data_IF_612722341822
#
_entry.id   IF_612722341822
#
_cell.length_a   1.000
_cell.length_b   1.000
_cell.length_c   1.000
_cell.angle_alpha   90.00
_cell.angle_beta   90.00
_cell.angle_gamma   90.00
#
_symmetry.space_group_name_H-M   'P 1'
#
loop_
_entity.id
_entity.type
_entity.pdbx_description
1 polymer ?
#
# COMPACT_ATOMS: atom_id res chain seq x y z
N UNK A 1 16.73 -20.47 -19.05
CA UNK A 1 15.82 -20.49 -18.00
C UNK A 1 15.17 -19.30 -18.09
N UNK A 2 13.52 -19.65 -17.99
CA UNK A 2 12.40 -18.70 -18.25
C UNK A 2 13.09 -17.38 -17.31
N UNK A 3 12.54 -16.10 -17.79
CA UNK A 3 13.17 -15.40 -17.29
C UNK A 3 11.77 -14.67 -16.11
N UNK A 4 12.06 -14.83 -15.13
CA UNK A 4 11.25 -14.61 -13.54
C UNK A 4 10.62 -12.86 -14.49
N UNK A 5 9.53 -13.21 -14.20
CA UNK A 5 8.65 -11.97 -14.34
C UNK A 5 8.52 -11.48 -12.80
N UNK A 6 7.75 -10.04 -12.21
CA UNK A 6 7.34 -9.38 -11.19
C UNK A 6 5.99 -9.53 -11.14
N UNK A 7 5.70 -9.92 -9.72
CA UNK A 7 4.25 -10.71 -9.04
C UNK A 7 4.12 -9.69 -8.27
N UNK A 8 3.20 -9.38 -8.32
CA UNK A 8 2.16 -8.35 -7.66
C UNK A 8 0.98 -9.01 -6.31
N UNK A 9 1.23 -8.70 -5.44
CA UNK A 9 0.13 -9.41 -4.35
C UNK A 9 -0.26 -7.98 -3.79
N UNK A 10 -1.41 -8.47 -3.78
CA UNK A 10 -2.81 -7.62 -2.43
C UNK A 10 -2.89 -8.38 -1.77
N UNK A 11 -2.74 -8.09 -0.13
CA UNK A 11 -2.98 -8.82 0.64
C UNK A 11 -4.40 -8.82 1.02
N UNK A 12 -5.18 -10.00 1.81
CA UNK A 12 -6.47 -9.81 2.51
C UNK A 12 -6.39 -9.45 3.46
N UNK A 13 -7.18 -8.30 3.93
CA UNK A 13 -7.58 -8.13 5.47
C UNK A 13 -7.56 -9.56 6.46
N UNK A 14 -6.89 -9.65 7.30
CA UNK A 14 -7.38 -11.14 8.22
C UNK A 14 -8.19 -11.23 9.11
N UNK A 15 -9.20 -10.66 8.62
CA UNK A 15 -10.80 -10.29 9.17
C UNK A 15 -11.05 -8.97 8.63
N UNK A 16 -12.53 -8.40 9.12
CA UNK A 16 -13.49 -7.54 9.01
C UNK A 16 -12.71 -6.52 9.59
N UNK A 17 -11.70 -6.26 9.70
CA UNK A 17 -10.59 -4.81 9.86
C UNK A 17 -10.48 -4.44 8.44
N UNK A 18 -10.11 -3.15 8.34
CA UNK A 18 -9.45 -2.63 7.47
C UNK A 18 -7.93 -2.69 7.32
N UNK A 19 -7.36 -2.93 6.00
CA UNK A 19 -6.22 -3.53 5.65
C UNK A 19 -5.87 -3.11 4.32
N UNK A 20 -4.93 -2.26 4.17
CA UNK A 20 -3.95 -2.14 2.93
C UNK A 20 -2.59 -2.44 2.68
N UNK A 21 -1.89 -3.88 2.32
CA UNK A 21 -0.80 -4.12 2.23
C UNK A 21 -0.58 -5.01 0.95
N UNK A 22 0.38 -4.49 -0.05
CA UNK A 22 0.71 -5.09 -1.15
C UNK A 22 1.87 -5.23 -1.09
N UNK A 23 2.17 -6.80 -1.79
CA UNK A 23 3.91 -6.96 -2.29
C UNK A 23 4.51 -6.92 -3.53
N UNK A 24 4.95 -6.05 -4.41
CA UNK A 24 6.07 -7.04 -5.48
C UNK A 24 7.05 -7.91 -5.19
N UNK A 25 7.08 -8.57 -5.92
CA UNK A 25 8.14 -9.89 -5.92
C UNK A 25 9.19 -9.64 -6.86
N UNK A 26 10.40 -8.87 -7.24
CA UNK A 26 10.74 -8.82 -8.56
C UNK A 26 11.39 -10.12 -9.25
N UNK A 27 11.86 -10.59 -10.07
CA UNK A 27 12.23 -11.36 -10.89
C UNK A 27 13.31 -12.19 -10.29
N UNK A 28 14.44 -11.50 -9.42
CA UNK A 28 14.93 -12.09 -8.68
C UNK A 28 15.13 -12.38 -7.37
N UNK A 29 13.20 -12.13 -6.75
CA UNK A 29 13.21 -12.46 -5.32
C UNK A 29 13.35 -11.46 -4.53
N UNK A 30 13.87 -10.43 -5.29
CA UNK A 30 13.56 -8.75 -3.92
C UNK A 30 11.98 -8.76 -3.76
N UNK A 31 11.82 -8.27 -2.29
CA UNK A 31 10.63 -7.77 -2.36
C UNK A 31 10.26 -6.21 -2.10
N UNK A 32 9.23 -5.78 -2.16
CA UNK A 32 9.03 -4.09 -1.99
C UNK A 32 7.29 -4.39 -1.75
N UNK A 33 7.46 -4.33 -0.51
CA UNK A 33 6.16 -3.70 0.37
C UNK A 33 6.28 -2.13 0.51
N UNK A 34 4.16 -2.48 0.43
CA UNK A 34 3.46 -1.14 0.41
C UNK A 34 2.77 -1.08 1.46
N UNK A 35 2.35 -0.33 2.44
CA UNK A 35 2.17 -0.79 3.84
C UNK A 35 2.31 -1.61 4.68
N UNK A 36 1.24 -1.74 5.52
CA UNK A 36 1.86 -3.00 6.73
C UNK A 36 0.44 -3.36 7.34
N UNK A 37 -0.55 -2.99 6.54
CA UNK A 37 -1.99 -3.74 7.27
C UNK A 37 -2.09 -3.30 9.04
N UNK A 38 -3.32 -3.74 9.17
CA UNK A 38 -3.71 -3.71 10.79
C UNK A 38 -3.69 -4.76 11.58
N UNK A 39 -3.22 -4.64 12.39
CA UNK A 39 -2.48 -5.80 13.42
C UNK A 39 -3.75 -6.04 14.57
N UNK A 40 -4.88 -7.20 14.62
CA UNK A 40 -5.44 -7.25 15.10
C UNK A 40 -5.32 -6.83 16.97
N UNK A 41 -6.61 -6.93 17.30
CA UNK A 41 -6.60 -6.44 18.70
C UNK A 41 -6.23 -7.45 19.61
N UNK A 42 -6.05 -7.03 20.97
CA UNK A 42 -5.67 -8.23 22.31
C UNK A 42 -5.77 -9.63 21.93
N UNK A 43 -6.73 -10.41 21.87
CA UNK A 43 -7.65 -11.56 21.22
C UNK A 43 -6.56 -11.96 20.16
N UNK A 44 -5.73 -11.59 19.20
CA UNK A 44 -5.48 -12.06 18.05
C UNK A 44 -3.85 -11.62 17.68
N UNK A 45 -3.55 -11.40 19.14
CA UNK A 45 -1.88 -10.99 18.77
C UNK A 45 -0.62 -11.89 18.35
N UNK A 46 -0.91 -13.03 18.53
CA UNK A 46 0.08 -14.52 18.37
C UNK A 46 -0.09 -14.84 16.75
N UNK A 47 -1.16 -14.33 15.99
CA UNK A 47 -0.93 -14.71 14.28
C UNK A 47 -0.01 -13.27 13.65
N UNK A 48 1.06 -14.06 13.45
CA UNK A 48 1.97 -12.84 12.54
C UNK A 48 1.52 -13.50 10.74
N UNK A 49 0.58 -12.44 10.66
CA UNK A 49 0.18 -12.66 9.36
C UNK A 49 1.15 -12.22 8.60
N UNK A 50 1.34 -11.28 8.68
CA UNK A 50 2.18 -10.14 7.46
C UNK A 50 3.65 -10.93 7.38
N UNK A 51 4.36 -11.22 8.17
CA UNK A 51 5.75 -12.19 8.43
C UNK A 51 4.97 -13.69 7.50
N UNK A 52 4.07 -14.18 7.61
CA UNK A 52 4.00 -15.06 7.70
C UNK A 52 3.67 -15.06 5.97
N UNK A 53 2.80 -14.43 5.41
CA UNK A 53 2.67 -13.84 3.91
C UNK A 53 3.66 -13.96 3.64
N UNK A 54 4.95 -12.95 4.07
CA UNK A 54 5.82 -12.57 2.97
C UNK A 54 6.84 -13.52 3.39
N UNK A 55 6.93 -14.59 4.27
CA UNK A 55 7.51 -15.96 3.78
C UNK A 55 7.34 -16.51 3.06
N UNK A 56 5.67 -16.57 2.40
CA UNK A 56 5.18 -17.23 1.51
C UNK A 56 5.14 -17.21 -0.02
N UNK A 57 5.36 -15.53 0.22
CA UNK A 57 6.01 -14.65 -1.16
C UNK A 57 7.54 -14.86 -1.17
N UNK A 58 8.03 -14.69 -0.55
CA UNK A 58 9.62 -15.11 -0.83
C UNK A 58 9.96 -16.29 -1.25
N UNK A 59 8.59 -17.59 -0.80
CA UNK A 59 9.12 -18.85 -1.10
C UNK A 59 10.23 -19.35 -0.40
N UNK A 60 10.17 -19.45 0.86
CA UNK A 60 11.15 -19.77 2.08
C UNK A 60 9.75 -20.44 2.69
N UNK A 61 10.84 -21.43 3.57
CA UNK A 61 9.85 -22.17 4.84
C UNK A 61 9.32 -21.46 5.87
N UNK A 62 8.78 -21.82 6.62
CA UNK A 62 7.85 -21.05 8.13
C UNK A 62 8.78 -20.48 9.11
N UNK A 63 10.30 -20.94 8.77
CA UNK A 63 11.59 -20.40 9.21
C UNK A 63 12.28 -20.22 8.75
N UNK A 64 11.70 -19.40 7.62
CA UNK A 64 12.89 -19.30 7.08
C UNK A 64 13.27 -17.88 6.54
N UNK A 65 14.56 -17.46 6.11
CA UNK A 65 14.99 -15.94 6.46
C UNK A 65 14.01 -15.09 5.26
N UNK A 66 13.86 -14.03 4.80
CA UNK A 66 13.95 -13.17 3.85
C UNK A 66 14.06 -11.50 4.80
N UNK A 67 14.24 -11.24 3.27
CA UNK A 67 14.39 -9.44 3.13
C UNK A 67 13.38 -8.35 2.11
N UNK A 68 12.79 -7.51 2.88
CA UNK A 68 12.31 -6.54 2.22
C UNK A 68 13.24 -5.30 2.28
N UNK A 69 13.64 -5.23 1.20
CA UNK A 69 14.36 -4.74 0.12
C UNK A 69 13.88 -2.73 0.09
N UNK A 70 12.69 -2.75 -0.20
CA UNK A 70 11.82 -1.46 0.10
C UNK A 70 10.35 -1.59 1.35
N UNK A 71 10.10 -0.80 2.32
CA UNK A 71 8.83 -0.39 2.95
C UNK A 71 8.31 0.35 2.50
N UNK A 72 7.54 0.70 2.04
CA UNK A 72 6.63 2.07 1.73
C UNK A 72 5.45 2.48 2.19
N UNK A 73 5.40 3.38 3.43
CA UNK A 73 3.95 3.59 4.08
C UNK A 73 3.11 4.58 3.47
N UNK A 74 2.32 4.43 3.08
CA UNK A 74 1.64 6.01 2.50
C UNK A 74 1.20 6.95 3.31
N UNK A 75 0.77 6.34 4.40
CA UNK A 75 0.17 7.79 5.37
C UNK A 75 0.13 6.84 7.44
N UNK A 76 -0.41 7.38 7.57
CA UNK A 76 0.08 7.10 8.86
C UNK A 76 -1.43 7.11 9.87
N UNK A 77 -2.66 5.97 9.14
CA UNK A 77 -3.32 5.79 10.22
C UNK A 77 -2.70 3.91 10.36
N UNK A 78 -2.96 3.54 11.46
CA UNK A 78 -3.04 1.84 11.77
C UNK A 78 -3.21 0.93 10.58
N UNK A 79 -4.50 0.81 10.11
CA UNK A 79 -4.36 0.16 8.68
C UNK A 79 -4.08 -0.34 7.72
N UNK A 80 -2.34 1.04 7.59
CA UNK A 80 -1.73 0.69 6.71
C UNK A 80 -0.11 0.43 7.15
N UNK A 81 0.14 1.01 8.65
CA UNK A 81 1.40 0.37 9.28
C UNK A 81 1.50 -0.41 10.89
N UNK A 82 0.12 -0.76 11.55
CA UNK A 82 0.32 -1.32 12.61
C UNK A 82 0.79 -3.00 12.68
N UNK A 83 0.70 -3.88 11.26
CA UNK A 83 1.43 -5.13 11.23
C UNK A 83 2.86 -4.89 11.16
N UNK A 84 3.08 -3.97 10.51
CA UNK A 84 4.95 -3.56 10.45
C UNK A 84 5.51 -2.67 11.69
N UNK A 85 4.34 -2.20 12.39
CA UNK A 85 5.30 -1.33 13.94
C UNK A 85 5.03 -2.88 14.77
N UNK A 86 4.29 -4.07 14.56
CA UNK A 86 4.51 -4.71 15.46
C UNK A 86 5.79 -5.84 15.40
N UNK A 87 5.55 -6.27 13.59
CA UNK A 87 7.13 -6.84 13.16
C UNK A 87 8.15 -6.03 13.98
N UNK A 88 8.86 -4.58 13.70
CA UNK A 88 9.47 -3.98 14.29
C UNK A 88 9.64 -3.75 15.56
N UNK A 89 8.75 -3.72 16.31
CA UNK A 89 8.47 -3.88 17.83
C UNK A 89 9.09 -5.13 18.65
N UNK A 90 8.97 -6.19 17.59
CA UNK A 90 9.09 -7.53 18.19
C UNK A 90 10.50 -8.01 17.56
N UNK A 91 11.32 -7.35 16.84
CA UNK A 91 12.13 -7.72 16.01
C UNK A 91 13.43 -8.09 17.41
N UNK A 92 14.58 -8.60 17.19
CA UNK A 92 15.38 -9.52 17.59
C UNK A 92 16.57 -9.65 16.71
N UNK A 93 17.80 -9.30 17.68
CA UNK A 93 19.02 -10.66 16.86
C UNK A 93 18.72 -11.92 16.36
N UNK A 94 17.15 -12.56 16.83
CA UNK A 94 16.92 -13.81 16.54
C UNK A 94 16.32 -14.00 15.30
N UNK A 95 15.52 -12.34 15.09
CA UNK A 95 14.50 -12.52 13.76
C UNK A 95 15.08 -13.24 13.04
N UNK A 96 14.41 -13.86 11.41
CA UNK A 96 14.47 -14.64 10.36
C UNK A 96 13.96 -13.54 9.52
N UNK A 97 14.00 -12.20 9.55
CA UNK A 97 13.58 -11.24 8.25
C UNK A 97 14.85 -10.60 8.58
N UNK A 98 15.05 -8.96 7.73
CA UNK A 98 15.37 -7.60 7.72
C UNK A 98 14.43 -6.76 7.06
N UNK A 99 14.28 -5.42 7.58
CA UNK A 99 14.22 -4.63 6.41
C UNK A 99 15.31 -3.41 5.84
N UNK A 100 15.45 -3.53 4.90
CA UNK A 100 16.41 -2.52 4.60
C UNK A 100 16.33 -1.14 4.80
N UNK A 101 15.08 -0.99 3.69
CA UNK A 101 14.93 0.41 3.70
C UNK A 101 13.29 0.98 4.19
N UNK A 102 12.97 1.88 4.58
CA UNK A 102 11.36 1.95 5.33
C UNK A 102 11.38 3.84 4.68
N UNK A 103 10.33 3.90 3.85
CA UNK A 103 9.95 5.11 2.99
C UNK A 103 8.96 5.32 3.26
N UNK A 104 8.82 6.72 4.46
CA UNK A 104 7.35 7.67 4.39
C UNK A 104 7.59 8.98 4.63
N UNK A 105 6.59 9.59 4.68
CA UNK A 105 6.83 11.27 4.77
C UNK A 105 5.21 11.48 5.63
N UNK A 106 5.53 11.84 6.82
CA UNK A 106 4.42 11.81 7.78
C UNK A 106 4.57 13.37 8.42
N UNK A 107 3.73 14.42 8.34
CA UNK A 107 3.48 15.29 8.98
C UNK A 107 3.61 15.17 10.39
N UNK A 108 4.36 16.49 11.20
CA UNK A 108 4.05 16.55 12.91
C UNK A 108 2.87 15.97 13.53
N UNK A 109 2.78 14.54 13.30
CA UNK A 109 1.54 14.07 14.07
C UNK A 109 1.22 14.42 14.92
N UNK A 110 2.31 15.32 15.97
CA UNK A 110 1.71 15.20 17.22
C UNK A 110 1.19 16.72 17.04
N UNK A 111 1.06 17.51 16.39
CA UNK A 111 1.00 18.88 16.00
C UNK A 111 -0.04 18.58 14.95
N UNK A 112 -0.61 18.18 14.25
CA UNK A 112 -1.56 18.25 12.97
C UNK A 112 -2.77 17.72 13.81
N UNK A 113 -2.57 15.54 14.23
CA UNK A 113 -3.58 15.04 14.64
C UNK A 113 -2.98 13.89 15.25
N UNK A 114 -4.09 13.38 16.46
CA UNK A 114 -3.82 12.37 17.30
C UNK A 114 -4.34 11.12 16.76
N UNK A 115 -3.55 10.28 16.03
CA UNK A 115 -2.73 8.74 15.17
C UNK A 115 -3.02 7.67 16.51
N UNK A 116 -3.61 7.03 16.49
CA UNK A 116 -3.58 6.03 17.89
C UNK A 116 -2.78 4.67 16.65
N UNK A 117 -2.02 4.52 17.92
CA UNK A 117 -1.01 2.91 17.48
C UNK A 117 0.61 4.12 17.13
N UNK A 118 0.33 5.11 16.36
CA UNK A 118 1.74 6.14 16.02
C UNK A 118 2.94 6.17 17.21
N UNK A 119 3.33 5.44 18.25
CA UNK A 119 3.69 5.52 18.78
C UNK A 119 4.21 4.23 19.07
N UNK A 120 3.54 3.30 18.67
CA UNK A 120 3.50 1.56 18.50
C UNK A 120 4.82 1.92 17.11
N UNK A 121 4.92 2.46 16.37
CA UNK A 121 5.27 2.95 15.21
C UNK A 121 6.78 3.53 15.41
N UNK A 122 6.66 4.58 16.01
CA UNK A 122 7.63 5.09 16.86
C UNK A 122 9.14 3.73 17.47
N UNK A 123 8.53 3.34 18.74
CA UNK A 123 8.94 2.25 19.30
C UNK A 123 9.74 1.13 18.50
N UNK A 124 8.78 1.01 17.60
CA UNK A 124 9.28 -0.15 16.35
C UNK A 124 10.60 -0.10 15.80
N UNK A 125 10.49 0.98 15.07
CA UNK A 125 11.52 1.91 14.61
C UNK A 125 12.93 2.13 14.90
N UNK A 126 12.39 2.34 17.00
CA UNK A 126 13.66 2.63 17.36
C UNK A 126 14.41 1.59 17.77
N UNK A 127 13.34 0.54 17.85
CA UNK A 127 13.87 -1.10 18.23
C UNK A 127 14.86 -1.54 17.32
N UNK A 128 13.74 -1.50 16.35
CA UNK A 128 14.49 -2.52 14.66
C UNK A 128 15.82 -1.39 14.76
N UNK A 129 16.33 -0.25 14.68
CA UNK A 129 17.39 0.56 14.43
C UNK A 129 18.38 0.37 15.72
N UNK A 130 18.11 0.16 16.77
CA UNK A 130 18.46 -0.18 18.01
C UNK A 130 19.51 -1.61 17.89
N UNK A 131 18.36 -2.67 17.46
CA UNK A 131 19.13 -4.13 16.92
C UNK A 131 20.15 -4.47 16.34
N UNK A 132 19.80 -3.75 15.08
CA UNK A 132 20.78 -3.68 13.94
C UNK A 132 22.12 -2.59 14.28
N UNK A 133 21.98 -2.42 15.03
CA UNK A 133 23.19 -1.03 14.65
C UNK A 133 22.94 0.33 14.13
N UNK A 134 21.84 0.71 13.57
CA UNK A 134 21.46 1.12 12.29
C UNK A 134 20.80 2.76 12.71
N UNK A 135 21.13 3.81 12.30
CA UNK A 135 20.20 4.73 12.41
C UNK A 135 19.52 4.77 11.06
N UNK A 136 18.47 4.48 10.55
CA UNK A 136 17.61 4.11 9.92
C UNK A 136 17.63 5.55 9.43
N UNK A 137 17.20 6.56 10.16
CA UNK A 137 16.46 7.87 9.90
C UNK A 137 18.05 9.34 10.11
N UNK A 138 18.71 9.03 10.81
CA UNK A 138 19.74 9.80 11.59
C UNK A 138 18.49 10.87 12.53
N UNK A 139 19.26 11.29 13.59
CA UNK A 139 18.56 11.93 14.24
C UNK A 139 16.99 11.71 15.38
N UNK A 140 16.45 12.51 15.80
CA UNK A 140 14.85 12.08 16.28
C UNK A 140 13.90 11.91 15.68
N UNK A 141 12.88 11.18 16.17
CA UNK A 141 11.66 10.85 14.96
C UNK A 141 11.13 12.27 14.28
N UNK A 142 11.24 13.25 14.94
CA UNK A 142 11.16 14.40 14.22
C UNK A 142 12.07 15.13 13.73
N UNK A 143 13.24 15.11 13.74
CA UNK A 143 14.40 15.32 12.93
C UNK A 143 14.53 14.02 11.82
N UNK A 144 14.01 13.15 11.68
CA UNK A 144 13.30 12.00 10.65
C UNK A 144 12.74 12.74 9.79
N UNK A 145 11.68 13.31 10.33
CA UNK A 145 10.49 13.85 9.37
C UNK A 145 10.73 15.32 8.40
N UNK A 146 11.56 15.65 9.00
CA UNK A 146 12.56 17.30 7.98
C UNK A 146 13.80 16.70 7.43
N UNK A 147 14.04 15.27 7.51
CA UNK A 147 15.29 14.55 7.41
C UNK A 147 14.71 13.29 6.10
N UNK A 148 13.33 13.15 6.16
CA UNK A 148 13.29 11.88 5.05
C UNK A 148 13.81 12.06 3.65
N UNK A 149 14.03 11.27 3.28
CA UNK A 149 14.43 10.98 1.94
C UNK A 149 13.47 11.19 1.17
N UNK A 150 12.23 10.99 1.06
CA UNK A 150 10.84 11.26 0.66
C UNK A 150 10.14 12.60 1.18
N UNK A 151 10.31 13.67 0.59
CA UNK A 151 9.95 14.57 1.09
C UNK A 151 9.52 15.68 -0.36
N UNK A 152 8.65 16.80 0.22
CA UNK A 152 8.35 17.33 -1.51
C UNK A 152 9.40 17.87 -2.23
N UNK A 153 10.63 18.77 -1.37
CA UNK A 153 11.70 19.10 -2.50
C UNK A 153 12.24 18.00 -3.34
N UNK A 154 12.41 16.51 -2.48
CA UNK A 154 13.28 15.29 -3.45
C UNK A 154 12.37 14.93 -4.56
N UNK A 155 10.80 14.90 -4.29
CA UNK A 155 10.21 14.70 -5.01
C UNK A 155 10.27 15.76 -6.26
N UNK A 156 9.79 17.11 -6.09
CA UNK A 156 10.56 18.35 -7.09
C UNK A 156 11.81 17.79 -7.62
N UNK A 157 12.45 17.65 -6.87
CA UNK A 157 13.82 16.87 -7.44
C UNK A 157 14.03 16.05 -8.46
N UNK A 158 13.22 15.21 -8.70
CA UNK A 158 12.37 13.63 -9.51
C UNK A 158 13.04 12.59 -8.83
N UNK A 159 12.73 12.27 -7.40
CA UNK A 159 13.16 11.42 -6.16
C UNK A 159 12.89 9.99 -7.30
N UNK A 160 13.38 9.24 -7.62
CA UNK A 160 13.32 7.92 -7.81
C UNK A 160 13.73 6.87 -7.16
N UNK A 161 13.45 5.74 -6.87
CA UNK A 161 14.25 4.10 -6.68
C UNK A 161 14.18 3.19 -7.92
N UNK A 162 14.97 2.73 -7.95
CA UNK A 162 14.75 1.40 -8.49
C UNK A 162 15.59 -0.22 -7.65
N UNK A 163 14.78 -0.81 -7.83
CA UNK A 163 15.32 -2.18 -7.06
C UNK A 163 15.33 -3.15 -8.14
N UNK A 164 15.80 -4.04 -8.62
CA UNK A 164 15.68 -5.27 -9.51
C UNK A 164 14.98 -4.68 -10.71
N UNK A 165 15.40 -3.56 -11.23
CA UNK A 165 14.44 -3.20 -12.55
C UNK A 165 13.20 -2.84 -12.16
N UNK A 166 12.58 -2.65 -11.31
CA UNK A 166 11.26 -2.19 -10.26
C UNK A 166 11.41 -0.57 -10.45
N UNK A 167 10.96 0.14 -11.03
CA UNK A 167 11.25 1.80 -10.59
C UNK A 167 10.21 2.43 -9.95
N UNK A 168 10.54 3.12 -9.05
CA UNK A 168 9.70 4.03 -8.08
C UNK A 168 9.44 5.24 -8.26
N UNK A 169 8.60 6.13 -9.21
CA UNK A 169 8.35 7.40 -8.91
C UNK A 169 7.26 7.98 -7.89
N UNK A 170 8.21 8.80 -7.18
CA UNK A 170 7.10 9.31 -5.94
C UNK A 170 6.38 11.28 -6.53
N UNK A 171 5.40 11.03 -6.53
CA UNK A 171 4.45 12.09 -7.31
C UNK A 171 3.89 13.14 -6.83
N UNK A 172 3.83 12.36 -4.77
CA UNK A 172 2.74 13.81 -4.49
C UNK A 172 3.19 12.98 -2.47
N UNK A 173 3.57 14.15 -1.56
CA UNK A 173 3.92 13.85 -0.25
C UNK A 173 2.44 14.69 0.46
N UNK A 174 2.97 14.75 1.45
CA UNK A 174 1.66 15.66 2.15
C UNK A 174 1.97 17.37 2.02
N UNK A 175 0.71 18.38 2.35
CA UNK A 175 0.83 19.16 2.11
C UNK A 175 0.02 19.66 3.54
N UNK A 176 -0.01 20.79 4.29
CA UNK A 176 -0.97 21.01 5.50
C UNK A 176 -1.86 22.20 5.05
N UNK A 177 -1.76 22.58 3.99
CA UNK A 177 -2.57 23.02 3.10
C UNK A 177 -4.28 22.13 2.77
N UNK A 178 -3.89 20.99 2.76
CA UNK A 178 -4.79 19.98 2.23
C UNK A 178 -6.15 19.61 3.59
N UNK A 179 -5.43 19.73 4.74
CA UNK A 179 -6.24 19.72 5.65
C UNK A 179 -5.45 18.93 7.00
N UNK A 180 -5.99 18.63 8.08
CA UNK A 180 -5.47 17.66 9.34
C UNK A 180 -6.12 16.83 8.83
N UNK A 181 -6.78 16.21 7.68
CA UNK A 181 -6.59 14.50 7.74
C UNK A 181 -5.32 13.54 7.70
N UNK A 182 -5.30 12.48 7.82
CA UNK A 182 -3.84 11.98 7.85
C UNK A 182 -4.07 11.40 6.43
N UNK A 183 -5.49 10.73 5.78
CA UNK A 183 -6.00 10.42 4.20
C UNK A 183 -5.05 11.77 3.60
N UNK A 184 -5.27 12.20 3.42
CA UNK A 184 -5.15 13.60 2.77
C UNK A 184 -3.81 14.13 2.56
N UNK A 185 -2.82 13.38 3.34
CA UNK A 185 -1.81 13.29 3.61
C UNK A 185 -1.03 12.02 2.82
N UNK A 186 -1.64 11.26 2.33
CA UNK A 186 -1.10 9.87 1.89
C UNK A 186 0.18 10.30 0.75
N UNK A 187 1.39 9.45 0.58
CA UNK A 187 2.62 9.58 -0.42
C UNK A 187 1.54 9.07 -1.43
N UNK A 188 1.84 9.58 -2.25
CA UNK A 188 1.41 9.20 -3.70
C UNK A 188 3.07 8.76 -5.00
N UNK A 189 2.75 7.93 -5.19
CA UNK A 189 4.00 6.81 -6.01
C UNK A 189 3.42 6.00 -7.19
N UNK A 190 4.28 5.76 -8.11
CA UNK A 190 3.68 4.94 -9.60
C UNK A 190 4.68 4.35 -9.12
N UNK A 191 4.51 2.91 -9.70
CA UNK A 191 5.68 2.21 -9.99
C UNK A 191 5.30 1.31 -11.43
N UNK A 192 6.72 1.33 -12.02
CA UNK A 192 7.12 0.60 -13.27
C UNK A 192 7.41 -0.84 -13.47
N UNK A 193 7.09 -2.01 -13.75
CA UNK A 193 7.53 -3.20 -14.11
C UNK A 193 7.13 -3.96 -15.31
N UNK A 194 7.62 -4.63 -15.83
CA UNK A 194 7.48 -5.27 -16.95
C UNK A 194 6.80 -4.59 -18.16
N UNK A 195 7.38 -3.01 -18.26
CA UNK A 195 6.56 -2.21 -19.29
C UNK A 195 5.04 -1.74 -18.64
N UNK A 196 4.87 -1.85 -17.80
CA UNK A 196 3.48 -1.76 -16.70
C UNK A 196 3.91 -0.16 -16.02
N UNK A 197 2.62 0.31 -15.75
CA UNK A 197 2.58 1.27 -14.65
C UNK A 197 1.16 0.94 -13.40
N UNK A 198 1.70 0.81 -12.15
CA UNK A 198 0.43 0.73 -11.44
C UNK A 198 0.62 1.96 -10.19
N UNK A 199 -0.12 3.04 -10.00
CA UNK A 199 -0.26 3.52 -9.05
C UNK A 199 -1.07 3.56 -7.66
N UNK A 200 -0.40 4.03 -6.64
CA UNK A 200 -0.37 4.07 -5.35
C UNK A 200 -0.95 5.34 -4.94
N UNK A 201 -1.78 5.43 -4.25
CA UNK A 201 -3.10 6.34 -3.96
C UNK A 201 -2.98 6.67 -2.32
N UNK A 202 -2.33 5.62 -1.70
CA UNK A 202 -2.64 5.49 -0.35
C UNK A 202 -4.35 5.69 -0.06
N UNK A 203 -4.58 6.05 0.81
CA UNK A 203 -6.66 6.74 1.35
C UNK A 203 -6.69 8.08 0.93
N UNK A 204 -5.60 8.97 -0.15
CA UNK A 204 -5.72 10.07 -0.35
C UNK A 204 -7.28 10.56 -0.29
N UNK A 205 -7.41 11.84 -0.02
CA UNK A 205 -8.57 12.43 -0.43
C UNK A 205 -9.56 13.47 -1.25
N UNK A 206 -10.16 13.66 -0.99
CA UNK A 206 -10.87 15.03 -1.66
C UNK A 206 -9.73 16.37 -2.50
N UNK A 207 -8.83 16.90 -0.76
CA UNK A 207 -7.92 18.33 -1.32
C UNK A 207 -6.71 17.67 -1.69
N UNK A 208 -6.18 16.37 -1.71
CA UNK A 208 -5.11 15.69 -2.06
C UNK A 208 -4.77 15.35 -3.44
N UNK A 209 -6.33 14.97 -3.78
CA UNK A 209 -6.81 14.38 -4.77
C UNK A 209 -6.92 15.55 -5.99
N UNK A 210 -7.61 16.63 -5.80
CA UNK A 210 -7.23 18.46 -6.32
C UNK A 210 -6.24 18.55 -6.44
N UNK A 211 -4.77 18.30 -5.07
CA UNK A 211 -4.05 18.65 -5.59
C UNK A 211 -2.86 17.87 -6.88
N UNK A 212 -3.30 17.16 -6.25
CA UNK A 212 -2.79 15.57 -7.52
C UNK A 212 -3.29 16.22 -9.25
N UNK A 213 -4.00 15.97 -9.61
CA UNK A 213 -4.45 16.63 -10.49
C UNK A 213 -3.87 18.12 -11.14
N UNK A 214 -3.21 19.00 -10.35
CA UNK A 214 -2.50 19.86 -10.84
C UNK A 214 -1.12 19.62 -11.09
N UNK A 215 -0.66 18.22 -10.96
CA UNK A 215 0.41 17.80 -11.35
C UNK A 215 1.29 18.03 -12.92
N UNK A 216 2.32 18.16 -13.41
CA UNK A 216 3.01 18.52 -14.09
C UNK A 216 3.03 16.62 -14.63
N UNK A 217 2.96 16.33 -15.93
CA UNK A 217 3.57 15.16 -16.07
C UNK A 217 2.14 13.99 -16.10
N UNK A 218 1.37 14.40 -15.64
CA UNK A 218 0.12 13.30 -15.75
C UNK A 218 -0.19 12.06 -15.12
N UNK A 219 -1.42 11.59 -14.79
CA UNK A 219 -1.29 10.47 -13.97
C UNK A 219 -1.89 9.21 -14.56
N UNK A 220 -1.69 8.87 -15.77
CA UNK A 220 -2.14 8.17 -16.97
C UNK A 220 -1.24 7.15 -16.26
N UNK A 221 -1.93 5.82 -16.12
CA UNK A 221 -1.16 4.56 -15.40
C UNK A 221 -1.56 3.17 -15.75
N UNK A 222 -1.51 1.74 -16.21
CA UNK A 222 -2.46 0.93 -16.37
C UNK A 222 -2.59 0.42 -15.35
N UNK A 223 -2.35 0.52 -14.68
CA UNK A 223 -3.28 0.05 -12.95
C UNK A 223 -3.31 1.02 -11.73
N UNK A 224 -3.89 0.93 -10.91
CA UNK A 224 -4.40 1.71 -10.28
C UNK A 224 -4.56 0.99 -8.17
N UNK A 225 -4.33 1.58 -7.56
CA UNK A 225 -5.03 1.13 -5.85
C UNK A 225 -5.80 2.18 -5.99
N UNK A 226 -7.17 1.77 -5.81
CA UNK A 226 -8.20 2.47 -5.27
C UNK A 226 -8.27 3.41 -4.09
N UNK A 227 -8.08 4.49 -4.18
CA UNK A 227 -7.64 5.23 -2.66
C UNK A 227 -8.94 4.81 -1.72
N UNK A 228 -8.57 5.11 -0.38
CA UNK A 228 -9.34 4.95 0.91
C UNK A 228 -10.22 3.80 0.87
N UNK A 229 -9.21 2.56 0.53
CA UNK A 229 -10.31 1.00 0.38
C UNK A 229 -11.43 1.44 -0.59
N UNK A 230 -11.63 2.08 -1.57
CA UNK A 230 -12.80 2.39 -1.88
C UNK A 230 -13.81 3.03 -1.47
N UNK A 231 -13.42 3.77 -0.29
CA UNK A 231 -14.52 4.75 0.09
C UNK A 231 -14.74 6.17 -0.46
N UNK A 232 -14.54 6.86 0.58
CA UNK A 232 -14.77 8.17 0.20
C UNK A 232 -13.41 9.15 -0.20
N UNK A 233 -12.57 8.50 -1.26
CA UNK A 233 -11.11 8.97 -1.17
C UNK A 233 -11.58 10.03 -2.71
N UNK A 234 -10.33 9.77 -3.20
CA UNK A 234 -10.29 11.05 -4.24
C UNK A 234 -11.53 11.22 -5.43
N UNK A 235 -12.13 11.96 -5.68
CA UNK A 235 -12.74 12.26 -6.85
C UNK A 235 -12.71 11.52 -8.15
N UNK A 236 -13.75 11.59 -9.00
CA UNK A 236 -13.75 10.66 -10.31
C UNK A 236 -12.93 11.34 -11.19
N UNK A 237 -12.62 12.50 -11.10
CA UNK A 237 -12.14 13.33 -11.72
C UNK A 237 -10.47 12.86 -12.21
N UNK A 238 -9.82 12.37 -10.72
CA UNK A 238 -8.52 11.90 -10.54
C UNK A 238 -8.64 10.45 -11.23
N UNK A 239 -9.76 9.82 -11.05
CA UNK A 239 -9.60 7.88 -11.82
C UNK A 239 -9.59 8.29 -13.53
N UNK A 240 -10.29 9.17 -13.64
CA UNK A 240 -10.68 9.83 -15.02
C UNK A 240 -9.01 10.09 -15.75
N UNK A 241 -8.05 10.98 -14.86
CA UNK A 241 -7.18 11.09 -15.39
C UNK A 241 -6.19 10.06 -15.39
N UNK A 242 -6.23 9.14 -14.29
CA UNK A 242 -5.52 8.04 -14.37
C UNK A 242 -5.29 6.84 -15.33
N UNK A 243 -7.30 6.70 -15.80
CA UNK A 243 -7.48 5.95 -17.13
C UNK A 243 -7.10 4.79 -17.08
N UNK A 244 -7.27 4.13 -15.37
CA UNK A 244 -6.18 2.92 -15.52
C UNK A 244 -7.20 1.54 -16.11
N UNK A 245 -6.36 0.35 -16.70
CA UNK A 245 -6.99 -0.85 -17.19
C UNK A 245 -7.53 -1.84 -16.31
N UNK A 246 -6.68 -1.75 -15.02
CA UNK A 246 -7.48 -2.40 -13.84
C UNK A 246 -6.83 -1.94 -12.21
N UNK A 247 -8.34 -1.89 -12.27
CA UNK A 247 -8.05 -1.56 -10.35
C UNK A 247 -8.01 -2.30 -9.04
N UNK A 248 -7.01 -2.50 -8.31
CA UNK A 248 -7.23 -2.87 -6.98
C UNK A 248 -7.77 -2.49 -6.10
N UNK A 249 -8.82 -3.34 -5.07
CA UNK A 249 -9.40 -2.96 -4.27
C UNK A 249 -9.48 -3.72 -2.65
N UNK A 250 -8.41 -3.03 -2.20
CA UNK A 250 -8.23 -3.46 -0.66
C UNK A 250 -8.60 -3.36 0.39
N UNK A 251 -10.35 -4.06 0.08
CA UNK A 251 -11.14 -3.51 1.25
C UNK A 251 -11.91 -5.08 1.62
N UNK A 252 -12.90 -4.94 2.82
CA UNK A 252 -13.24 -6.01 3.57
C UNK A 252 -14.70 -5.80 2.66
N UNK A 253 -14.98 -6.81 2.83
CA UNK A 253 -16.35 -7.47 2.44
C UNK A 253 -17.65 -6.28 2.99
N UNK A 254 -17.79 -6.36 4.24
CA UNK A 254 -18.56 -5.10 4.68
C UNK A 254 -18.52 -3.93 4.24
N UNK A 255 -17.30 -3.45 4.39
CA UNK A 255 -17.18 -1.84 3.08
C UNK A 255 -18.02 -2.43 1.23
N UNK A 256 -17.52 -3.36 1.15
CA UNK A 256 -17.84 -3.90 -0.60
C UNK A 256 -19.26 -3.56 -0.22
N UNK A 257 -20.06 -4.64 0.58
CA UNK A 257 -21.25 -4.56 0.80
C UNK A 257 -22.19 -3.36 0.92
N UNK A 258 -21.47 -2.41 1.67
CA UNK A 258 -22.26 -0.85 1.76
C UNK A 258 -22.36 -0.21 1.11
N UNK A 259 -22.62 -0.50 -0.30
CA UNK A 259 -22.80 -0.05 -1.45
C UNK A 259 -24.32 0.55 -1.15
N UNK A 260 -25.03 0.64 -0.70
CA UNK A 260 -26.23 1.01 -1.02
C UNK A 260 -26.53 2.08 -0.50
N UNK A 261 -25.64 2.99 0.52
CA UNK A 261 -26.08 4.16 1.58
C UNK A 261 -25.11 4.93 1.69
N UNK A 262 -24.03 4.74 0.79
CA UNK A 262 -22.79 6.04 0.81
C UNK A 262 -22.10 6.14 -0.76
N UNK A 263 -20.68 6.82 -0.33
CA UNK A 263 -19.81 7.17 -1.47
C UNK A 263 -19.56 6.19 -2.32
N UNK A 264 -18.63 4.58 -1.55
CA UNK A 264 -18.65 3.40 -1.88
C UNK A 264 -19.43 3.25 -3.25
N UNK A 265 -20.58 3.25 -3.13
CA UNK A 265 -21.40 2.86 -4.27
C UNK A 265 -21.45 4.13 -5.08
N UNK A 266 -21.33 4.97 -5.07
CA UNK A 266 -21.03 6.46 -6.27
C UNK A 266 -19.76 5.85 -7.02
N UNK A 267 -18.72 5.66 -5.81
CA UNK A 267 -17.71 5.60 -6.39
C UNK A 267 -17.59 4.34 -7.09
N UNK A 268 -18.06 3.17 -7.15
CA UNK A 268 -17.70 2.15 -7.77
C UNK A 268 -18.71 2.17 -9.33
N UNK A 269 -19.91 2.62 -9.43
CA UNK A 269 -20.70 3.42 -10.19
C UNK A 269 -19.77 4.19 -11.36
N UNK A 270 -18.83 4.79 -10.76
CA UNK A 270 -17.82 5.89 -11.63
C UNK A 270 -17.01 5.43 -11.88
N UNK A 271 -16.21 4.16 -11.63
CA UNK A 271 -15.11 3.26 -12.12
C UNK A 271 -15.68 1.97 -12.77
N UNK A 272 -17.02 1.93 -12.58
CA UNK A 272 -17.45 0.65 -13.84
C UNK A 272 -18.65 1.39 -14.51
N UNK A 273 -18.57 2.33 -14.72
CA UNK A 273 -19.11 2.84 -15.92
C UNK A 273 -20.74 3.05 -15.62
N UNK A 274 -21.52 2.29 -14.38
CA UNK A 274 -22.86 2.46 -13.70
C UNK A 274 -23.31 1.99 -12.57
N UNK A 275 -24.30 1.30 -12.22
CA UNK A 275 -24.74 0.84 -11.35
C UNK A 275 -24.65 -0.88 -11.12
N UNK A 276 -23.74 -1.34 -12.58
CA UNK A 276 -23.89 -2.59 -12.22
C UNK A 276 -22.76 -3.29 -12.08
N UNK A 277 -21.89 -4.09 -11.47
CA UNK A 277 -21.11 -4.36 -10.48
C UNK A 277 -20.38 -5.51 -11.74
N UNK A 278 -21.25 -5.96 -12.01
CA UNK A 278 -21.34 -7.48 -12.62
C UNK A 278 -20.50 -7.12 -14.17
N UNK A 279 -20.49 -6.01 -14.57
CA UNK A 279 -20.34 -5.95 -15.98
C UNK A 279 -18.84 -4.29 -15.56
N UNK A 280 -17.58 -5.63 -15.35
CA UNK A 280 -16.48 -3.92 -15.72
C UNK A 280 -16.34 -3.66 -17.06
N UNK A 281 -16.64 -2.56 -16.92
CA UNK A 281 -16.41 -1.88 -18.02
C UNK A 281 -16.13 -0.20 -17.58
N UNK A 282 -15.25 0.39 -18.03
CA UNK A 282 -13.95 -0.18 -19.03
C UNK A 282 -12.76 -0.72 -18.29
N UNK A 283 -12.77 -0.95 -16.97
CA UNK A 283 -12.01 -1.70 -16.35
C UNK A 283 -12.01 -2.97 -15.17
N UNK A 284 -11.03 -3.40 -15.30
CA UNK A 284 -11.34 -4.91 -14.68
C UNK A 284 -11.03 -4.61 -12.99
N UNK A 285 -11.88 -5.22 -12.05
CA UNK A 285 -11.76 -4.71 -10.61
C UNK A 285 -11.42 -5.93 -10.01
N UNK A 286 -10.20 -5.73 -9.22
CA UNK A 286 -9.73 -6.46 -8.26
C UNK A 286 -9.94 -6.47 -6.96
N UNK A 287 -10.92 -7.29 -5.81
CA UNK A 287 -11.05 -7.03 -4.95
C UNK A 287 -10.45 -8.02 -3.96
N UNK A 288 -10.02 -7.67 -3.09
CA UNK A 288 -9.47 -8.78 -1.77
C UNK A 288 -10.52 -8.75 -0.63
N UNK A 289 -11.37 -9.67 -0.70
CA UNK A 289 -12.38 -9.78 0.51
C UNK A 289 -12.16 -10.88 1.23
N UNK A 290 -12.71 -10.07 2.82
CA UNK A 290 -12.65 -10.96 3.90
C UNK A 290 -13.99 -11.36 4.34
N UNK A 291 -14.57 -12.43 4.70
CA UNK A 291 -14.49 -13.45 4.59
C UNK A 291 -14.07 -14.19 3.33
N UNK A 292 -12.85 -14.99 2.75
CA UNK A 292 -12.97 -15.29 1.16
C UNK A 292 -14.06 -15.86 0.75
N UNK A 293 -14.68 -14.76 -0.03
CA UNK A 293 -15.85 -14.68 -0.62
C UNK A 293 -15.57 -15.27 -1.99
N UNK A 294 -16.47 -16.39 -2.73
CA UNK A 294 -15.85 -16.70 -3.94
C UNK A 294 -16.66 -15.30 -4.67
N UNK A 295 -15.80 -14.92 -5.96
CA UNK A 295 -15.32 -14.11 -6.39
C UNK A 295 -16.19 -13.76 -7.49
N UNK A 296 -17.59 -13.26 -6.91
CA UNK A 296 -18.55 -12.83 -8.17
C UNK A 296 -18.37 -11.46 -8.23
N UNK A 297 -17.33 -10.63 -8.01
CA UNK A 297 -16.21 -9.79 -7.81
C UNK A 297 -15.51 -9.31 -8.17
N UNK A 298 -14.91 -10.11 -9.32
CA UNK A 298 -13.34 -10.16 -9.90
C UNK A 298 -13.84 -10.64 -11.33
N UNK A 299 -13.09 -9.71 -12.21
CA UNK A 299 -13.35 -9.80 -13.65
C UNK A 299 -11.88 -10.20 -13.98
N UNK A 300 -10.90 -10.43 -13.42
CA UNK A 300 -9.55 -11.14 -13.56
C UNK A 300 -9.91 -12.16 -13.90
N UNK A 301 -8.75 -12.86 -15.16
CA UNK A 301 -9.37 -14.40 -15.75
C UNK A 301 -7.64 -14.82 -14.53
N UNK A 302 -6.80 -14.20 -14.72
CA UNK A 302 -5.48 -14.65 -14.22
C UNK A 302 -5.08 -14.98 -12.63
N UNK A 303 -5.82 -15.11 -11.39
CA UNK A 303 -6.08 -15.00 -10.25
C UNK A 303 -4.87 -15.98 -9.70
N UNK A 304 -4.27 -16.13 -9.33
CA UNK A 304 -3.93 -17.38 -7.99
C UNK A 304 -3.88 -16.65 -6.72
N UNK A 305 -4.48 -18.15 -6.08
CA UNK A 305 -4.24 -17.29 -5.27
C UNK A 305 -2.91 -17.80 -3.90
N UNK A 306 -2.41 -16.95 -3.03
CA UNK A 306 -1.19 -17.46 -2.52
C UNK A 306 -1.63 -17.21 -1.00
N UNK A 307 -1.89 -17.91 0.03
CA UNK A 307 -1.83 -18.18 1.27
C UNK A 307 -2.58 -16.60 1.62
N UNK A 308 -4.20 -16.43 1.40
CA UNK A 308 -4.60 -15.07 1.68
C UNK A 308 -4.34 -14.07 0.69
N UNK A 309 -3.56 -14.19 0.32
CA UNK A 309 -2.93 -13.14 -1.15
C UNK A 309 -3.66 -13.44 -2.38
N UNK A 310 -3.91 -11.99 -3.26
CA UNK A 310 -4.04 -12.80 -4.42
C UNK A 310 -2.97 -11.83 -5.03
N UNK A 311 -2.67 -12.45 -6.40
CA UNK A 311 -1.63 -12.58 -7.19
C UNK A 311 -1.98 -11.95 -8.50
N UNK A 312 -1.07 -11.46 -9.23
CA UNK A 312 -0.85 -11.56 -10.60
C UNK A 312 0.64 -11.03 -11.10
N UNK A 313 0.84 -11.74 -12.24
CA UNK A 313 2.15 -11.88 -12.95
C UNK A 313 2.01 -10.44 -14.02
N UNK A 314 2.84 -9.44 -13.39
CA UNK A 314 3.30 -8.37 -14.79
C UNK A 314 4.41 -9.27 -15.73
N UNK A 315 4.12 -8.84 -17.31
CA UNK A 315 2.47 -7.61 -17.23
C UNK A 315 1.79 -8.39 -17.62
N UNK A 316 0.35 -7.66 -16.59
CA UNK A 316 -0.93 -8.17 -16.96
C UNK A 316 -1.73 -8.01 -17.69
N UNK A 317 -2.28 -8.92 -18.36
CA UNK A 317 -3.32 -8.50 -19.76
C UNK A 317 -4.93 -9.04 -19.73
N UNK A 318 -5.43 -7.70 -19.18
CA UNK A 318 -6.88 -7.99 -18.89
C UNK A 318 -7.89 -9.13 -19.99
#
# INVERSE_FOLDING_TARGET
MAERKVELYMLAPDNEVLMQSFVLKTGNGRLIVVDGGMARTAENQDRAYLPSALRAIAGVGENGYFEVDAWILTHAHGDHFFELAKMLLQYTEKSNYKVNNIYFDFPDVAKTYRIEGIGALISGLDNYARVNGIDLFGGSYYDRLNGAVVNQASIENGLELTIDGVRIEFLQTYDLSDGTNANEHSLVFRVYAEGQSLIFLGDLGLNGGRRLLKREGGLKSDMCQMAHHGQDGVERDVYDAIDADVRFWATPIWVWSNVRDYQIGEVRSWVNGGADFTKASPCDIVACLYPHYPTDYTSVKDWERVKDCMKITLPYTP
#
